data_IF_477991680167
#
_entry.id   IF_477991680167
#
_cell.length_a   1.000
_cell.length_b   1.000
_cell.length_c   1.000
_cell.angle_alpha   90.00
_cell.angle_beta   90.00
_cell.angle_gamma   90.00
#
_symmetry.space_group_name_H-M   'P 1'
#
loop_
_entity.id
_entity.type
_entity.pdbx_description
1 polymer ?
#
# COMPACT_ATOMS: atom_id res chain seq x y z
N UNK A 1 -1.79 -19.70 -10.81
CA UNK A 1 -0.83 -18.87 -10.74
C UNK A 1 -1.20 -17.52 -10.77
N UNK A 2 -0.75 -16.36 -10.09
CA UNK A 2 -1.04 -14.97 -9.40
C UNK A 2 0.04 -14.38 -8.84
N UNK A 3 0.18 -13.24 -9.51
CA UNK A 3 1.66 -12.89 -9.19
C UNK A 3 0.95 -11.36 -9.01
N UNK A 4 1.19 -10.57 -7.79
CA UNK A 4 0.70 -9.31 -7.09
C UNK A 4 1.53 -8.20 -7.41
N UNK A 5 1.26 -6.92 -7.97
CA UNK A 5 2.50 -5.57 -7.84
C UNK A 5 1.24 -4.45 -7.55
N UNK A 6 2.02 -3.42 -7.66
CA UNK A 6 3.49 -3.08 -7.11
C UNK A 6 3.68 -3.52 -5.65
N UNK A 7 4.41 -3.26 -4.48
CA UNK A 7 4.78 -3.38 -3.21
C UNK A 7 3.77 -2.05 -2.74
N UNK A 8 3.72 -2.67 -1.43
CA UNK A 8 2.55 -1.06 -0.50
C UNK A 8 3.59 -0.98 0.61
N UNK A 9 2.93 0.44 1.28
CA UNK A 9 3.88 0.41 2.40
C UNK A 9 3.09 0.24 4.00
N UNK A 10 4.34 -0.47 4.68
CA UNK A 10 4.12 -1.50 5.91
C UNK A 10 3.66 -0.62 7.31
N UNK A 11 4.43 0.68 6.84
CA UNK A 11 5.02 1.31 8.31
C UNK A 11 4.88 3.09 7.75
N UNK A 12 4.60 3.58 8.55
CA UNK A 12 5.24 5.29 8.41
C UNK A 12 6.68 5.45 9.12
N UNK A 13 7.45 6.54 9.09
CA UNK A 13 9.28 6.42 9.53
C UNK A 13 8.60 7.08 10.35
N UNK A 14 9.66 6.75 11.85
CA UNK A 14 9.62 7.05 12.86
C UNK A 14 9.88 9.12 13.36
N UNK A 15 8.87 9.33 13.86
CA UNK A 15 8.53 10.93 13.78
C UNK A 15 8.57 11.02 15.03
N UNK A 16 9.08 11.88 15.94
CA UNK A 16 8.75 12.32 17.59
C UNK A 16 7.07 12.66 17.14
N UNK A 17 6.36 13.32 16.27
CA UNK A 17 5.03 13.75 16.11
C UNK A 17 4.13 12.48 15.63
N UNK A 18 4.60 11.90 15.06
CA UNK A 18 3.21 10.91 14.15
C UNK A 18 3.62 9.62 14.71
N UNK A 19 4.77 8.78 14.85
CA UNK A 19 5.06 7.88 15.10
C UNK A 19 6.10 8.00 16.44
N UNK A 20 6.43 8.44 17.60
CA UNK A 20 7.73 8.53 18.26
C UNK A 20 7.57 6.70 19.21
N UNK A 21 8.81 6.88 19.76
CA UNK A 21 9.69 6.30 20.02
C UNK A 21 10.03 6.30 21.63
N UNK A 22 9.67 5.02 22.54
CA UNK A 22 10.31 5.32 24.01
C UNK A 22 11.52 5.76 24.45
N UNK A 23 11.63 7.03 25.29
CA UNK A 23 13.36 6.77 25.65
C UNK A 23 14.07 8.23 25.11
N UNK A 24 13.71 8.39 23.66
CA UNK A 24 14.99 9.48 22.76
C UNK A 24 14.01 9.55 21.69
N UNK A 25 13.71 10.73 21.58
CA UNK A 25 13.61 11.60 19.71
C UNK A 25 14.52 10.66 18.91
N UNK A 26 13.95 9.77 18.34
CA UNK A 26 13.98 9.17 16.66
C UNK A 26 13.71 10.39 15.81
N UNK A 27 14.33 10.37 14.84
CA UNK A 27 14.10 10.79 13.31
C UNK A 27 14.46 10.06 12.62
N UNK A 28 13.28 9.59 11.63
CA UNK A 28 14.31 8.76 10.34
C UNK A 28 14.06 9.34 9.18
N UNK A 29 14.91 9.65 8.62
CA UNK A 29 15.19 10.46 7.40
C UNK A 29 15.07 9.09 6.00
N UNK A 30 14.38 9.29 5.56
CA UNK A 30 13.69 8.09 4.23
C UNK A 30 14.24 9.17 2.81
N UNK A 31 14.37 9.95 2.95
CA UNK A 31 14.06 11.45 2.10
C UNK A 31 15.16 11.33 0.59
N UNK A 32 15.97 10.66 0.88
CA UNK A 32 17.05 10.03 -0.07
C UNK A 32 16.77 8.83 -1.04
N UNK A 33 16.11 7.91 -0.29
CA UNK A 33 15.87 6.72 -1.33
C UNK A 33 14.97 6.07 -0.85
N UNK A 34 13.84 5.50 -2.09
CA UNK A 34 12.81 4.90 -1.36
C UNK A 34 12.82 3.85 -1.34
N UNK A 35 13.55 2.85 -1.13
CA UNK A 35 13.61 1.46 -0.64
C UNK A 35 14.26 1.36 1.04
N UNK A 36 14.35 2.76 1.41
CA UNK A 36 14.49 2.99 2.74
C UNK A 36 12.88 2.95 3.63
N UNK A 37 12.29 3.13 2.92
CA UNK A 37 10.64 2.74 3.62
C UNK A 37 10.68 1.17 3.25
N UNK A 38 9.64 1.08 4.39
CA UNK A 38 9.36 -0.53 5.05
C UNK A 38 8.43 -1.08 3.60
N UNK A 39 8.42 -1.00 2.22
CA UNK A 39 8.09 -2.28 1.84
C UNK A 39 7.44 -3.61 2.13
N UNK A 40 6.03 -3.61 1.93
CA UNK A 40 5.50 -4.74 2.34
C UNK A 40 5.02 -5.55 0.63
N UNK A 41 4.58 -6.85 0.91
CA UNK A 41 4.15 -7.62 -0.29
C UNK A 41 3.00 -7.54 -0.24
N UNK A 42 2.48 -7.20 -1.72
CA UNK A 42 1.05 -6.93 -2.06
C UNK A 42 0.29 -8.57 -2.31
N UNK A 43 0.77 -9.31 -1.82
CA UNK A 43 0.50 -10.69 -1.81
C UNK A 43 -0.33 -10.87 -0.49
N UNK A 44 -0.01 -10.28 0.90
CA UNK A 44 -0.68 -10.30 1.84
C UNK A 44 -1.84 -9.62 1.94
N UNK A 45 -1.92 -8.24 1.13
CA UNK A 45 -3.37 -8.00 0.99
C UNK A 45 -4.51 -8.45 -0.13
N UNK A 46 -3.88 -8.54 -0.74
CA UNK A 46 -5.29 -9.86 -1.80
C UNK A 46 -5.52 -10.88 -1.01
N UNK A 47 -4.34 -11.68 -0.09
CA UNK A 47 -4.98 -12.60 0.84
C UNK A 47 -5.81 -11.82 1.81
N UNK A 48 -5.88 -11.09 2.50
CA UNK A 48 -6.49 -10.51 3.06
C UNK A 48 -8.29 -10.27 2.76
N UNK A 49 -8.33 -9.71 1.45
CA UNK A 49 -9.57 -9.45 0.82
C UNK A 49 -9.83 -10.96 0.99
N UNK A 50 -9.49 -12.00 0.47
CA UNK A 50 -10.14 -13.37 0.24
C UNK A 50 -10.68 -14.21 1.43
N UNK A 51 -9.48 -13.54 2.53
CA UNK A 51 -10.02 -14.29 3.81
C UNK A 51 -11.36 -13.30 4.64
N UNK A 52 -11.48 -11.74 4.21
CA UNK A 52 -12.43 -11.36 4.11
C UNK A 52 -13.80 -11.78 3.34
N UNK A 53 -13.68 -11.91 2.31
CA UNK A 53 -14.96 -12.55 1.49
C UNK A 53 -15.28 -13.70 2.08
N UNK A 54 -14.40 -14.35 2.41
CA UNK A 54 -14.83 -15.59 3.05
C UNK A 54 -15.23 -15.62 4.61
N UNK A 55 -15.03 -14.98 5.07
CA UNK A 55 -15.51 -14.49 6.45
C UNK A 55 -17.10 -13.71 6.72
N UNK A 56 -17.47 -13.60 5.63
CA UNK A 56 -18.80 -12.74 5.41
C UNK A 56 -19.88 -13.53 4.60
N UNK A 57 -19.32 -14.42 3.55
CA UNK A 57 -19.91 -15.25 2.81
C UNK A 57 -19.99 -16.30 2.81
N UNK A 58 -18.44 -16.71 3.42
CA UNK A 58 -18.71 -18.44 3.01
C UNK A 58 -17.56 -19.03 1.96
N UNK A 59 -17.41 -17.89 1.00
CA UNK A 59 -16.88 -18.38 -0.56
C UNK A 59 -15.88 -16.84 -0.67
N UNK A 60 -15.13 -16.74 -1.64
CA UNK A 60 -13.93 -15.77 -2.49
C UNK A 60 -14.58 -15.32 -3.32
N UNK A 61 -15.60 -15.19 -4.09
CA UNK A 61 -15.78 -14.00 -5.18
C UNK A 61 -15.40 -12.63 -5.32
N UNK A 62 -15.60 -12.51 -3.80
CA UNK A 62 -15.60 -10.66 -3.47
C UNK A 62 -13.83 -10.31 -3.47
N UNK A 63 -13.48 -10.20 -4.40
CA UNK A 63 -12.28 -9.85 -3.82
C UNK A 63 -11.49 -9.08 -5.36
N UNK A 64 -12.24 -8.57 -6.09
CA UNK A 64 -12.21 -7.52 -7.13
C UNK A 64 -13.51 -5.99 -7.33
N UNK A 65 -12.73 -5.19 -7.13
CA UNK A 65 -13.89 -4.02 -6.99
C UNK A 65 -13.58 -2.79 -5.77
N UNK A 66 -13.49 -1.49 -5.89
CA UNK A 66 -13.61 -1.17 -4.52
C UNK A 66 -14.74 -1.13 -3.62
N UNK A 67 -15.83 -1.27 -4.35
CA UNK A 67 -17.06 -1.58 -3.05
C UNK A 67 -17.80 -3.07 -3.22
N UNK A 68 -16.63 -3.96 -4.10
CA UNK A 68 -16.95 -5.24 -3.90
C UNK A 68 -16.35 -6.46 -3.29
N UNK A 69 -15.34 -5.65 -2.96
CA UNK A 69 -14.33 -6.92 -1.62
C UNK A 69 -13.18 -6.54 -2.05
N UNK A 70 -12.74 -5.52 -3.29
CA UNK A 70 -11.45 -5.83 -3.43
C UNK A 70 -10.47 -4.41 -2.85
N UNK A 71 -11.43 -3.73 -2.19
CA UNK A 71 -10.59 -2.04 -1.62
C UNK A 71 -9.51 -2.92 -0.53
N UNK A 72 -8.51 -2.44 -0.58
CA UNK A 72 -7.54 -1.73 0.65
C UNK A 72 -7.71 -0.86 1.37
N UNK A 73 -8.32 -0.68 3.02
CA UNK A 73 -8.07 0.07 3.45
C UNK A 73 -6.92 0.44 4.70
N UNK A 74 -6.92 1.87 5.35
CA UNK A 74 -5.64 2.20 6.06
C UNK A 74 -4.63 2.00 5.72
N UNK A 75 -4.32 2.23 4.27
CA UNK A 75 -2.76 1.90 3.90
C UNK A 75 -2.13 3.37 4.80
N UNK A 76 -0.45 3.34 5.51
CA UNK A 76 -0.45 4.23 6.30
C UNK A 76 0.16 5.68 4.70
N UNK A 77 0.27 7.02 5.53
CA UNK A 77 0.15 7.95 5.06
C UNK A 77 1.77 8.36 5.66
N UNK A 78 2.43 8.60 4.87
CA UNK A 78 3.82 9.96 5.14
C UNK A 78 3.97 11.14 4.41
N UNK A 79 3.54 11.86 5.31
CA UNK A 79 3.37 13.37 4.84
C UNK A 79 5.05 14.20 4.78
N UNK A 80 5.20 14.92 3.76
CA UNK A 80 6.83 15.25 3.86
C UNK A 80 6.71 16.73 3.04
N UNK A 81 7.94 17.55 3.62
CA UNK A 81 8.20 18.69 2.91
C UNK A 81 8.94 18.18 1.67
N UNK A 82 8.48 18.99 0.53
CA UNK A 82 9.81 18.48 -0.41
C UNK A 82 8.87 19.85 -1.65
N UNK A 83 10.56 21.01 -1.49
CA UNK A 83 9.85 22.20 -2.91
C UNK A 83 9.13 22.99 -2.33
N UNK A 84 9.48 23.27 -0.99
CA UNK A 84 8.22 24.13 0.22
C UNK A 84 6.72 24.00 0.08
N UNK A 85 6.08 22.80 -0.09
CA UNK A 85 5.35 22.14 -0.11
C UNK A 85 5.17 20.69 0.79
N UNK A 86 3.71 20.88 1.67
CA UNK A 86 4.15 19.19 2.11
C UNK A 86 3.10 18.28 1.32
N UNK A 87 3.91 17.03 0.80
CA UNK A 87 3.15 16.39 -0.12
C UNK A 87 3.28 14.94 0.34
N UNK A 88 2.05 14.06 0.16
CA UNK A 88 1.77 12.69 0.98
C UNK A 88 2.21 11.66 0.26
N UNK A 89 3.20 10.96 0.70
CA UNK A 89 4.37 10.09 -0.18
C UNK A 89 2.73 9.00 -0.20
N UNK A 90 2.90 8.50 -1.37
CA UNK A 90 1.49 7.69 -2.03
C UNK A 90 1.93 5.88 -1.09
N UNK A 91 1.07 5.71 -1.12
CA UNK A 91 0.97 3.67 0.08
C UNK A 91 1.49 2.74 -1.06
N UNK A 92 1.37 3.19 -2.16
CA UNK A 92 1.68 2.02 -3.14
C UNK A 92 3.40 2.54 -3.72
N UNK A 93 3.84 1.88 -4.71
CA UNK A 93 5.56 2.37 -5.30
C UNK A 93 5.11 3.41 -6.14
N UNK A 94 3.89 3.31 -6.87
CA UNK A 94 3.39 3.97 -8.00
C UNK A 94 1.96 3.96 -8.37
N UNK A 95 1.73 5.32 -8.67
CA UNK A 95 -0.03 5.20 -8.75
C UNK A 95 -0.07 4.70 -10.16
N UNK A 96 -0.90 3.80 -10.08
CA UNK A 96 -1.18 2.72 -11.73
C UNK A 96 -2.36 3.68 -12.34
N UNK A 97 -2.29 4.43 -13.24
CA UNK A 97 -3.48 4.63 -14.11
C UNK A 97 -4.51 3.53 -14.64
N UNK A 98 -5.12 3.77 -14.85
CA UNK A 98 -6.53 2.75 -15.23
C UNK A 98 -6.02 1.87 -16.62
N UNK A 99 -5.31 2.50 -17.62
CA UNK A 99 -4.91 2.33 -18.38
C UNK A 99 -3.61 0.96 -18.51
N UNK A 100 -2.70 1.48 -17.89
CA UNK A 100 -1.91 0.76 -17.35
C UNK A 100 -2.23 -0.51 -16.37
N UNK A 101 -3.26 -0.34 -15.46
CA UNK A 101 -4.05 -1.75 -14.53
C UNK A 101 -4.64 -2.37 -15.74
N UNK A 102 -5.24 -2.02 -16.81
CA UNK A 102 -5.68 -2.61 -17.49
C UNK A 102 -4.60 -3.64 -18.59
N UNK A 103 -3.41 -2.91 -19.05
CA UNK A 103 -2.53 -3.87 -19.72
C UNK A 103 -1.98 -4.43 -18.88
N UNK A 104 -1.44 -4.48 -17.65
CA UNK A 104 -0.99 -5.13 -16.76
C UNK A 104 -1.95 -6.61 -16.60
N UNK A 105 -3.31 -6.02 -16.41
CA UNK A 105 -4.58 -7.21 -16.82
C UNK A 105 -4.18 -8.05 -17.41
N UNK A 106 -3.94 -7.14 -18.58
CA UNK A 106 -3.67 -8.30 -20.08
C UNK A 106 -2.87 -9.41 -20.06
N UNK A 107 -1.69 -9.28 -19.48
CA UNK A 107 -0.43 -9.69 -18.98
C UNK A 107 -0.51 -10.65 -17.64
N UNK A 108 -2.28 -10.56 -17.24
CA UNK A 108 -2.11 -11.95 -16.24
C UNK A 108 -1.53 -11.15 -14.61
N UNK A 109 -1.23 -9.80 -14.72
CA UNK A 109 -0.90 -9.53 -13.09
C UNK A 109 -2.05 -8.57 -12.14
N UNK A 110 -1.69 -8.95 -11.04
CA UNK A 110 -3.00 -8.69 -10.05
C UNK A 110 -2.66 -7.10 -9.35
N UNK A 111 -2.93 -6.33 -10.09
CA UNK A 111 -2.40 -4.68 -10.05
C UNK A 111 -3.59 -4.31 -8.34
N UNK A 112 -2.56 -3.58 -7.45
CA UNK A 112 -3.20 -2.58 -6.73
C UNK A 112 -2.80 -1.41 -7.09
N UNK A 113 -3.95 -0.41 -7.22
CA UNK A 113 -3.94 0.71 -7.72
C UNK A 113 -4.33 1.97 -6.92
#
# INVERSE_FOLDING_TARGET
>A
LGLTAPRFLLRQPYSPTDNPVKNFNYYEDVSQNHEDYLWGNTAWMLACNIADSFAKYRWCPNIIGPQSGGAVKDLPVHLFETMGQIQAKIPTEVLVTDRREFELAEEGFITLT
#
